data_IF_253238725959
#
_entry.id   IF_253238725959
#
_cell.length_a   1.000
_cell.length_b   1.000
_cell.length_c   1.000
_cell.angle_alpha   90.00
_cell.angle_beta   90.00
_cell.angle_gamma   90.00
#
_symmetry.space_group_name_H-M   'P 1'
#
loop_
_entity.id
_entity.type
_entity.pdbx_description
1 polymer ?
#
# COMPACT_ATOMS: atom_id res chain seq x y z
N UNK A 1 -7.52 -17.72 32.35
CA UNK A 1 -7.46 -16.59 31.44
C UNK A 1 -9.09 -16.26 31.89
N UNK A 2 -10.34 -16.49 31.29
CA UNK A 2 -11.60 -16.16 31.49
C UNK A 2 -11.73 -15.71 32.97
N UNK A 3 -11.67 -17.01 34.27
CA UNK A 3 -11.81 -16.72 35.15
C UNK A 3 -11.08 -15.57 36.23
N UNK A 4 -9.65 -14.90 35.10
CA UNK A 4 -9.41 -14.21 35.93
C UNK A 4 -9.64 -12.15 35.28
N UNK A 5 -9.83 -12.42 34.39
CA UNK A 5 -10.86 -11.48 33.72
C UNK A 5 -12.18 -11.17 33.68
N UNK A 6 -12.87 -12.13 34.45
CA UNK A 6 -14.41 -12.70 34.82
C UNK A 6 -15.14 -11.97 33.72
N UNK A 7 -14.96 -12.70 32.56
CA UNK A 7 -15.62 -12.56 31.07
C UNK A 7 -15.20 -13.87 30.41
N UNK A 8 -16.59 -13.75 29.80
CA UNK A 8 -16.41 -15.11 28.76
C UNK A 8 -15.41 -14.64 27.45
N UNK A 9 -14.35 -15.31 27.12
CA UNK A 9 -13.31 -14.33 25.57
C UNK A 9 -13.97 -15.40 24.24
N UNK A 10 -14.36 -17.04 24.27
CA UNK A 10 -14.77 -17.64 23.35
C UNK A 10 -16.20 -18.11 23.21
N UNK A 11 -16.52 -18.15 22.00
CA UNK A 11 -17.53 -18.89 22.13
C UNK A 11 -16.94 -20.23 21.40
N UNK A 12 -17.50 -21.30 22.15
CA UNK A 12 -17.22 -22.84 21.68
C UNK A 12 -18.29 -23.93 21.40
N UNK A 13 -18.56 -23.97 20.34
CA UNK A 13 -19.33 -25.01 19.45
C UNK A 13 -18.16 -26.01 19.16
N UNK A 14 -19.52 -27.11 19.34
CA UNK A 14 -18.70 -28.36 18.59
C UNK A 14 -17.94 -28.28 17.41
N UNK A 15 -17.92 -27.19 16.35
CA UNK A 15 -17.75 -27.45 15.07
C UNK A 15 -16.67 -26.00 14.77
N UNK A 16 -16.99 -24.87 15.60
CA UNK A 16 -16.35 -24.22 15.93
C UNK A 16 -16.11 -23.23 17.19
N UNK A 17 -14.98 -22.21 17.27
CA UNK A 17 -14.37 -21.67 18.15
C UNK A 17 -14.37 -20.08 17.36
N UNK A 18 -15.47 -19.36 18.41
CA UNK A 18 -15.12 -17.79 17.63
C UNK A 18 -14.76 -16.64 18.90
N UNK A 19 -14.31 -15.62 18.95
CA UNK A 19 -14.09 -14.95 20.06
C UNK A 19 -15.50 -14.02 20.55
N UNK A 20 -15.90 -13.74 21.64
CA UNK A 20 -16.52 -12.62 21.90
C UNK A 20 -16.11 -11.61 22.06
N UNK A 21 -17.10 -10.19 22.13
CA UNK A 21 -16.53 -8.93 22.24
C UNK A 21 -15.50 -8.81 23.42
N UNK A 22 -15.68 -9.22 24.59
CA UNK A 22 -14.67 -9.12 25.38
C UNK A 22 -13.88 -9.54 25.03
N UNK A 23 -13.70 -10.90 24.43
CA UNK A 23 -12.91 -12.05 23.77
C UNK A 23 -11.68 -11.30 22.28
N UNK A 24 -11.95 -10.30 22.00
CA UNK A 24 -11.33 -9.26 20.78
C UNK A 24 -10.74 -8.47 21.58
N UNK A 25 -11.41 -7.44 22.06
CA UNK A 25 -10.45 -6.64 22.99
C UNK A 25 -9.47 -7.53 24.00
N UNK A 26 -9.65 -8.05 25.01
CA UNK A 26 -8.69 -9.17 25.51
C UNK A 26 -7.51 -9.43 24.78
N UNK A 27 -7.85 -9.93 23.05
CA UNK A 27 -6.80 -10.29 22.32
C UNK A 27 -5.94 -9.33 22.15
N UNK A 28 -6.45 -8.06 21.90
CA UNK A 28 -5.89 -7.08 21.36
C UNK A 28 -4.69 -6.84 22.29
N UNK A 29 -5.13 -6.58 23.61
CA UNK A 29 -4.07 -6.45 24.76
C UNK A 29 -2.89 -7.42 25.11
N UNK A 30 -3.77 -8.48 24.69
CA UNK A 30 -2.52 -9.78 25.09
C UNK A 30 -1.60 -9.57 24.29
N UNK A 31 -2.02 -9.58 22.78
CA UNK A 31 -0.64 -9.05 21.87
C UNK A 31 -0.04 -8.15 22.02
N UNK A 32 -0.44 -6.70 22.87
CA UNK A 32 0.50 -5.53 23.34
C UNK A 32 1.22 -6.14 24.41
N UNK A 33 0.88 -6.92 25.19
CA UNK A 33 1.85 -7.59 26.33
C UNK A 33 2.77 -8.43 25.58
N UNK A 34 2.32 -9.21 24.77
CA UNK A 34 3.49 -10.16 24.06
C UNK A 34 4.26 -9.43 23.61
N UNK A 35 4.10 -8.26 22.67
CA UNK A 35 5.35 -7.64 21.82
C UNK A 35 5.88 -6.46 22.77
N UNK A 36 5.60 -6.05 23.98
CA UNK A 36 6.15 -5.32 25.11
C UNK A 36 7.36 -6.08 25.39
N UNK A 37 7.06 -7.97 25.86
CA UNK A 37 7.85 -8.71 26.35
C UNK A 37 9.15 -9.15 25.24
N UNK A 38 8.56 -9.15 24.05
CA UNK A 38 9.67 -9.21 23.08
C UNK A 38 10.63 -8.10 22.82
N UNK A 39 10.34 -7.42 23.16
CA UNK A 39 11.01 -6.04 22.84
C UNK A 39 12.19 -6.08 24.20
N UNK A 40 11.68 -6.28 25.28
CA UNK A 40 12.23 -6.22 26.37
C UNK A 40 13.53 -7.62 26.62
N UNK A 41 13.14 -8.95 25.46
CA UNK A 41 13.80 -10.02 25.43
C UNK A 41 15.27 -9.21 24.28
N UNK A 42 14.29 -8.57 23.22
CA UNK A 42 15.41 -8.39 22.24
C UNK A 42 16.46 -6.59 23.33
N UNK A 43 15.98 -6.19 24.43
CA UNK A 43 16.61 -5.09 24.76
C UNK A 43 17.67 -5.37 25.86
N UNK A 44 17.23 -6.83 26.24
CA UNK A 44 17.90 -7.53 27.22
C UNK A 44 19.13 -8.62 27.00
N UNK A 45 19.07 -8.72 25.56
CA UNK A 45 19.80 -9.82 24.58
C UNK A 45 21.27 -8.71 24.44
N UNK A 46 22.34 -8.69 24.94
CA UNK A 46 23.88 -8.34 25.44
C UNK A 46 24.45 -8.67 24.04
N UNK A 47 24.06 -9.75 23.29
CA UNK A 47 25.11 -9.98 22.29
C UNK A 47 23.63 -9.60 21.09
N UNK A 48 23.79 -8.50 20.00
CA UNK A 48 23.14 -8.63 18.66
C UNK A 48 23.05 -9.49 18.19
N UNK A 49 21.54 -10.12 18.06
CA UNK A 49 21.00 -11.20 17.80
C UNK A 49 20.32 -11.24 16.77
N UNK A 50 20.86 -12.32 16.06
CA UNK A 50 20.91 -12.54 14.45
C UNK A 50 19.17 -12.35 14.49
N UNK A 51 18.63 -11.56 13.28
CA UNK A 51 17.40 -11.55 12.78
C UNK A 51 16.91 -13.03 12.52
N UNK A 52 15.86 -13.26 13.39
CA UNK A 52 15.14 -15.00 13.31
C UNK A 52 13.74 -14.86 13.08
N UNK A 53 13.05 -16.20 13.03
CA UNK A 53 11.92 -16.20 12.96
C UNK A 53 10.89 -15.54 11.78
N UNK A 54 9.39 -15.04 11.53
CA UNK A 54 8.81 -14.98 10.83
C UNK A 54 8.20 -13.68 10.92
N UNK A 55 8.44 -12.38 9.79
CA UNK A 55 8.07 -11.15 9.18
C UNK A 55 6.85 -11.00 8.56
N UNK A 56 5.40 -10.40 9.09
CA UNK A 56 4.63 -10.29 7.75
C UNK A 56 4.56 -8.93 7.47
N UNK A 57 5.26 -8.58 6.24
CA UNK A 57 4.54 -7.21 5.48
C UNK A 57 3.93 -7.26 4.54
N UNK A 58 2.99 -5.92 4.35
CA UNK A 58 2.42 -5.96 3.56
C UNK A 58 2.22 -4.46 2.73
N UNK A 59 2.48 -4.33 1.95
CA UNK A 59 2.81 -3.35 0.67
C UNK A 59 1.51 -2.97 -0.36
N UNK A 60 0.96 -1.77 -1.21
CA UNK A 60 0.28 -1.92 -2.08
C UNK A 60 1.15 -2.86 -3.83
N UNK A 61 0.50 -3.33 -4.24
CA UNK A 61 0.82 -4.11 -5.21
C UNK A 61 2.19 -3.72 -6.32
N UNK A 62 1.72 -2.44 -6.79
CA UNK A 62 2.99 -2.17 -7.31
C UNK A 62 4.35 -1.53 -7.09
N UNK A 63 4.33 -0.94 -5.73
CA UNK A 63 5.10 -1.29 -4.56
C UNK A 63 5.81 -2.22 -4.67
N UNK A 64 5.50 -3.27 -3.82
CA UNK A 64 5.73 -4.75 -3.59
C UNK A 64 6.56 -4.94 -4.91
N UNK A 65 5.72 -5.10 -5.96
CA UNK A 65 6.68 -5.70 -7.41
C UNK A 65 7.82 -4.89 -7.48
N UNK A 66 7.85 -3.66 -7.77
CA UNK A 66 8.76 -2.60 -8.24
C UNK A 66 9.90 -2.65 -7.34
N UNK A 67 9.87 -2.86 -5.59
CA UNK A 67 11.43 -2.23 -4.98
C UNK A 67 10.96 -3.65 -3.85
N UNK A 68 9.88 -3.50 -3.33
CA UNK A 68 9.95 -4.46 -2.19
C UNK A 68 10.12 -6.23 -2.21
N UNK A 69 9.96 -6.47 -3.57
CA UNK A 69 10.61 -8.18 -3.72
C UNK A 69 12.51 -8.55 -3.33
N UNK A 70 12.91 -7.13 -4.27
CA UNK A 70 14.50 -6.93 -4.41
C UNK A 70 14.66 -6.53 -2.80
N UNK A 71 14.62 -5.95 -2.33
CA UNK A 71 15.04 -5.10 -0.78
C UNK A 71 14.74 -6.71 -0.11
N UNK A 72 13.55 -7.41 0.31
CA UNK A 72 13.01 -8.42 1.01
C UNK A 72 14.32 -9.75 0.66
N UNK A 73 14.06 -9.86 -0.65
CA UNK A 73 15.51 -11.04 -1.49
C UNK A 73 17.23 -10.67 -0.74
N UNK A 74 17.47 -9.97 -0.53
CA UNK A 74 18.34 -8.85 0.10
C UNK A 74 17.99 -9.20 1.47
N UNK A 75 17.52 -8.81 1.94
CA UNK A 75 17.15 -9.25 3.51
C UNK A 75 17.38 -10.41 4.01
N UNK A 76 16.59 -11.65 3.27
CA UNK A 76 16.60 -12.84 3.46
C UNK A 76 18.00 -13.22 3.40
N UNK A 77 18.70 -12.85 2.38
CA UNK A 77 19.56 -13.46 2.00
C UNK A 77 21.06 -13.45 3.42
N UNK A 78 20.91 -12.01 3.61
CA UNK A 78 21.93 -11.41 4.57
C UNK A 78 21.48 -12.40 6.00
N UNK A 79 19.81 -12.52 6.28
CA UNK A 79 19.35 -13.18 7.63
C UNK A 79 18.40 -14.09 7.37
N UNK A 80 19.95 -15.56 7.21
CA UNK A 80 19.27 -16.57 7.04
C UNK A 80 18.30 -17.35 7.67
N UNK A 81 18.08 -17.23 9.08
CA UNK A 81 16.88 -17.60 10.14
C UNK A 81 15.79 -16.69 9.77
N UNK A 82 15.58 -15.74 8.98
CA UNK A 82 14.37 -15.03 8.68
C UNK A 82 13.34 -15.71 7.79
N UNK A 83 12.10 -15.65 7.71
CA UNK A 83 11.24 -15.95 6.75
C UNK A 83 10.11 -14.61 6.74
N UNK A 84 10.12 -14.34 5.53
CA UNK A 84 9.22 -12.79 4.98
C UNK A 84 7.58 -13.22 4.39
N UNK A 85 6.94 -13.18 4.90
CA UNK A 85 5.35 -13.36 4.29
C UNK A 85 5.19 -11.82 3.83
N UNK A 86 4.70 -11.93 2.41
CA UNK A 86 4.24 -10.36 1.72
C UNK A 86 3.12 -10.28 1.42
N UNK A 87 2.01 -9.53 2.11
CA UNK A 87 0.85 -9.24 1.67
C UNK A 87 0.49 -7.97 0.73
N UNK A 88 0.53 -8.19 -0.39
CA UNK A 88 0.52 -7.05 -1.59
C UNK A 88 -0.88 -6.96 -1.73
N UNK A 89 -1.23 -5.68 -1.50
CA UNK A 89 -2.96 -5.14 -1.48
C UNK A 89 -3.14 -3.58 -1.57
N UNK A 90 -3.56 -3.25 -1.95
CA UNK A 90 -4.28 -1.67 -2.29
C UNK A 90 -5.26 -1.42 -1.37
N UNK A 91 -6.20 -2.37 -0.83
CA UNK A 91 -7.16 -1.99 0.08
C UNK A 91 -6.51 -1.76 1.55
N UNK A 92 -7.03 -0.92 2.27
CA UNK A 92 -7.05 -0.37 3.61
C UNK A 92 -6.95 -2.27 4.42
N UNK A 93 -6.07 -2.37 5.06
CA UNK A 93 -5.93 -3.39 6.15
C UNK A 93 -5.65 -3.56 7.57
N UNK A 94 -6.24 -3.92 8.17
CA UNK A 94 -6.22 -4.00 9.60
C UNK A 94 -4.98 -4.97 10.17
N UNK A 95 -4.25 -4.46 10.56
CA UNK A 95 -2.49 -4.89 10.72
C UNK A 95 -2.94 -5.78 12.12
N UNK A 96 -3.93 -5.61 12.90
CA UNK A 96 -3.95 -6.56 14.19
C UNK A 96 -4.79 -7.62 13.57
N UNK A 97 -5.71 -7.56 12.97
CA UNK A 97 -6.49 -8.55 12.10
C UNK A 97 -5.97 -9.99 11.52
N UNK A 98 -4.97 -8.90 10.45
CA UNK A 98 -4.24 -9.56 9.59
C UNK A 98 -2.73 -10.14 10.42
N UNK A 99 -2.58 -9.98 11.08
CA UNK A 99 -1.27 -10.48 12.24
C UNK A 99 0.01 -9.67 11.19
N UNK A 100 -0.10 -7.95 10.85
CA UNK A 100 1.06 -7.62 10.02
C UNK A 100 1.79 -6.97 10.96
N UNK A 101 2.81 -7.34 10.66
CA UNK A 101 4.31 -6.22 11.61
C UNK A 101 4.82 -5.04 10.91
N UNK A 102 4.85 -5.20 9.68
CA UNK A 102 5.05 -3.84 9.11
C UNK A 102 4.22 -3.47 7.65
N UNK A 103 3.64 -2.15 7.40
CA UNK A 103 3.19 -2.49 6.55
C UNK A 103 3.76 -0.91 5.45
N UNK A 104 4.26 -1.12 4.67
CA UNK A 104 4.65 -0.01 3.53
C UNK A 104 3.33 0.54 3.25
N UNK A 105 2.98 1.98 3.00
CA UNK A 105 1.76 2.08 2.39
C UNK A 105 2.44 3.85 2.33
N UNK A 106 1.36 4.42 0.54
CA UNK A 106 1.61 5.45 0.29
C UNK A 106 0.16 6.34 0.95
N UNK A 107 0.46 7.15 1.84
CA UNK A 107 -0.64 7.86 2.32
C UNK A 107 -0.13 9.25 2.71
N UNK A 108 -0.90 10.22 2.78
CA UNK A 108 -0.86 11.49 3.16
C UNK A 108 -1.46 11.76 4.66
N UNK A 109 -2.29 11.07 4.86
CA UNK A 109 -2.77 10.27 6.28
C UNK A 109 -2.43 9.46 7.51
N UNK A 110 -2.01 9.36 8.48
CA UNK A 110 -1.05 7.96 9.27
C UNK A 110 -2.34 7.94 10.67
N UNK A 111 -2.55 6.41 10.77
CA UNK A 111 -3.81 6.48 12.19
C UNK A 111 -2.62 6.68 12.80
N UNK A 112 -3.29 8.10 13.70
CA UNK A 112 -2.53 8.10 15.31
C UNK A 112 -2.15 7.09 16.28
N UNK A 113 -2.92 5.81 15.90
CA UNK A 113 -2.95 4.52 17.03
C UNK A 113 -1.51 4.23 16.29
N UNK A 114 -0.76 4.51 15.03
CA UNK A 114 0.20 3.27 14.77
C UNK A 114 1.90 4.31 14.52
N UNK A 115 2.74 3.63 15.12
CA UNK A 115 3.93 4.31 14.65
C UNK A 115 4.23 3.97 13.28
N UNK A 116 4.66 5.57 12.27
CA UNK A 116 5.27 5.58 11.42
C UNK A 116 6.30 6.32 11.25
N UNK A 117 6.94 5.90 10.21
CA UNK A 117 8.52 6.14 9.97
C UNK A 117 8.39 6.73 8.49
N UNK A 118 8.52 7.72 7.91
CA UNK A 118 8.96 8.49 6.49
C UNK A 118 9.69 7.29 5.96
N UNK A 119 9.65 7.00 4.59
CA UNK A 119 10.72 6.20 3.87
C UNK A 119 11.51 7.30 2.85
N UNK A 120 10.11 7.67 2.10
CA UNK A 120 10.87 8.60 1.05
C UNK A 120 8.94 9.19 0.98
N UNK A 121 9.61 10.29 -0.52
CA UNK A 121 8.40 11.04 -0.99
C UNK A 121 7.86 10.18 -2.26
N UNK A 122 6.76 9.77 -2.96
CA UNK A 122 6.22 9.11 -3.62
C UNK A 122 5.09 10.52 -4.67
N UNK A 123 5.71 10.70 -5.49
CA UNK A 123 5.12 11.59 -6.19
C UNK A 123 4.31 10.72 -7.41
N UNK A 124 2.90 11.26 -8.29
CA UNK A 124 2.50 10.83 -8.98
C UNK A 124 2.55 11.95 -10.55
N UNK A 125 2.21 11.37 -11.89
CA UNK A 125 2.14 12.05 -12.68
C UNK A 125 1.20 11.60 -13.44
N UNK A 126 0.60 12.64 -14.59
CA UNK A 126 0.10 12.08 -15.49
C UNK A 126 0.33 11.48 -16.99
N UNK A 127 0.10 10.66 -17.28
CA UNK A 127 0.53 9.79 -18.34
C UNK A 127 -0.31 9.34 -19.08
N UNK A 128 0.79 9.03 -20.64
CA UNK A 128 -0.23 8.30 -21.23
C UNK A 128 0.52 7.74 -22.45
N UNK A 129 -0.39 6.63 -23.25
CA UNK A 129 0.71 6.09 -24.42
C UNK A 129 0.92 7.12 -25.71
N UNK A 130 2.25 7.37 -26.70
CA UNK A 130 2.09 8.41 -27.69
C UNK A 130 0.51 8.14 -28.64
N UNK A 131 0.32 6.82 -29.04
CA UNK A 131 -0.57 6.43 -29.77
C UNK A 131 -1.33 6.91 -29.15
N UNK A 132 -2.04 7.45 -28.10
CA UNK A 132 -3.20 7.75 -27.50
C UNK A 132 -3.57 9.58 -27.69
N UNK A 133 -2.25 9.58 -27.34
CA UNK A 133 -1.97 11.41 -27.72
C UNK A 133 -2.31 11.94 -29.06
N UNK A 134 -1.56 10.73 -29.70
CA UNK A 134 -1.66 11.03 -31.82
C UNK A 134 -2.89 11.39 -32.06
N UNK A 135 -3.96 10.20 -31.48
CA UNK A 135 -5.56 10.26 -31.75
C UNK A 135 -6.51 11.34 -31.03
N UNK A 136 -5.77 11.57 -29.86
CA UNK A 136 -7.30 12.39 -29.10
C UNK A 136 -6.51 13.43 -28.85
N UNK A 137 -4.91 13.77 -28.85
CA UNK A 137 -4.42 15.31 -28.35
C UNK A 137 -4.01 15.32 -28.08
N UNK A 138 -2.93 16.38 -27.34
CA UNK A 138 -2.41 16.61 -25.66
C UNK A 138 -2.80 17.82 -24.74
N UNK A 139 -3.44 17.10 -23.97
CA UNK A 139 -3.98 18.39 -23.08
C UNK A 139 -2.89 19.05 -22.42
N UNK A 140 -2.82 20.53 -23.03
CA UNK A 140 -1.81 21.46 -21.92
C UNK A 140 -2.42 22.32 -21.65
N UNK A 141 -3.76 22.39 -20.82
CA UNK A 141 -4.34 22.78 -19.43
C UNK A 141 -4.73 21.62 -18.79
N UNK A 142 -5.18 22.02 -17.37
CA UNK A 142 -5.46 20.62 -16.44
C UNK A 142 -7.48 21.06 -16.92
N UNK A 143 -8.18 21.48 -17.26
CA UNK A 143 -9.74 21.51 -17.70
C UNK A 143 -9.68 20.30 -19.25
N UNK A 144 -8.53 20.80 -20.19
CA UNK A 144 -8.67 19.91 -20.62
C UNK A 144 -8.91 18.32 -20.84
N UNK A 145 -8.25 18.10 -19.56
CA UNK A 145 -8.56 16.32 -19.21
C UNK A 145 -10.06 15.77 -19.13
N UNK A 146 -11.21 16.92 -19.18
CA UNK A 146 -12.30 16.21 -19.15
C UNK A 146 -13.24 16.33 -20.30
N UNK A 147 -11.92 15.86 -21.36
CA UNK A 147 -12.37 15.42 -22.59
C UNK A 147 -11.64 14.63 -22.98
N UNK A 148 -10.58 13.75 -22.27
CA UNK A 148 -10.03 12.84 -22.42
C UNK A 148 -10.51 11.58 -21.37
N UNK A 149 -10.28 10.20 -21.76
CA UNK A 149 -10.33 9.24 -21.01
C UNK A 149 -9.61 8.82 -19.77
N UNK A 150 -9.92 9.28 -18.58
CA UNK A 150 -9.14 9.45 -17.58
C UNK A 150 -9.16 8.01 -16.79
N UNK A 151 -8.24 7.31 -16.60
CA UNK A 151 -8.68 6.15 -16.07
C UNK A 151 -7.86 6.53 -14.46
N UNK A 152 -9.11 5.43 -13.68
CA UNK A 152 -9.07 6.22 -12.51
C UNK A 152 -8.63 4.98 -11.52
N UNK A 153 -8.18 5.38 -10.60
CA UNK A 153 -7.81 4.66 -9.43
C UNK A 153 -8.81 4.47 -8.08
N UNK A 154 -9.40 3.64 -7.75
CA UNK A 154 -10.83 3.68 -6.64
C UNK A 154 -10.23 4.18 -5.03
N UNK A 155 -9.29 4.08 -5.15
CA UNK A 155 -8.94 4.96 -3.33
C UNK A 155 -8.26 5.92 -3.86
N UNK A 156 -7.48 6.80 -4.70
CA UNK A 156 -6.53 7.43 -5.15
C UNK A 156 -7.32 8.24 -6.44
N UNK A 157 -8.07 9.34 -6.14
CA UNK A 157 -8.45 10.41 -7.33
C UNK A 157 -9.52 9.70 -8.20
N UNK A 158 -10.73 9.28 -7.31
CA UNK A 158 -11.38 8.30 -8.02
C UNK A 158 -11.89 9.22 -9.21
N UNK A 159 -12.83 10.40 -8.86
CA UNK A 159 -13.24 11.58 -9.65
C UNK A 159 -13.01 12.76 -10.04
N UNK A 160 -12.14 13.11 -9.41
CA UNK A 160 -11.21 14.64 -8.79
C UNK A 160 -9.67 14.31 -8.93
N UNK A 161 -9.16 14.71 -9.21
CA UNK A 161 -7.57 14.60 -9.21
C UNK A 161 -6.92 16.27 -9.05
N UNK A 162 -6.19 15.67 -7.73
CA UNK A 162 -5.15 16.77 -6.98
C UNK A 162 -3.53 17.36 -8.07
N UNK A 163 -4.18 18.12 -8.85
CA UNK A 163 -2.61 18.44 -9.45
C UNK A 163 -1.99 19.59 -8.95
N UNK A 164 -0.46 19.49 -8.82
CA UNK A 164 -0.09 20.91 -8.85
C UNK A 164 0.86 21.18 -10.05
N UNK A 165 0.88 22.44 -10.22
CA UNK A 165 1.83 23.21 -11.09
C UNK A 165 2.10 24.59 -11.00
N UNK A 166 3.57 24.61 -11.07
CA UNK A 166 4.63 26.05 -10.29
C UNK A 166 3.82 26.25 -8.83
N UNK A 167 3.92 25.47 -8.14
CA UNK A 167 3.50 25.79 -6.47
C UNK A 167 1.76 25.82 -6.51
N UNK A 168 1.03 26.15 -7.46
CA UNK A 168 -0.61 25.77 -7.75
C UNK A 168 -1.04 24.76 -7.68
N UNK A 169 -1.99 24.18 -6.34
CA UNK A 169 -2.92 23.33 -5.89
C UNK A 169 -4.29 23.60 -7.44
N UNK A 170 -4.57 22.23 -7.90
CA UNK A 170 -5.80 22.66 -9.03
C UNK A 170 -6.54 21.07 -9.01
N UNK A 171 -7.57 21.55 -8.34
CA UNK A 171 -8.41 20.32 -8.77
C UNK A 171 -9.32 19.79 -9.62
N UNK A 172 -9.46 18.55 -10.68
CA UNK A 172 -10.05 18.61 -12.12
C UNK A 172 -11.01 17.39 -11.62
N UNK A 173 -12.16 17.74 -12.32
CA UNK A 173 -12.93 16.55 -12.24
C UNK A 173 -12.55 15.56 -13.38
N UNK A 174 -12.61 14.67 -13.01
CA UNK A 174 -12.07 13.31 -14.35
C UNK A 174 -13.24 12.59 -14.56
N UNK A 175 -13.07 11.63 -15.62
CA UNK A 175 -14.64 10.92 -15.71
C UNK A 175 -13.28 10.03 -17.01
N UNK A 176 -13.45 8.73 -16.63
CA UNK A 176 -13.13 7.47 -17.96
C UNK A 176 -13.82 6.17 -17.33
N UNK A 177 -13.56 5.62 -18.50
CA UNK A 177 -14.47 4.14 -19.11
C UNK A 177 -13.63 3.22 -17.61
N UNK A 178 -12.36 3.27 -17.46
CA UNK A 178 -11.35 2.09 -16.73
C UNK A 178 -11.38 3.03 -15.00
N UNK A 179 -11.92 2.11 -14.08
CA UNK A 179 -11.85 2.30 -12.94
C UNK A 179 -10.80 1.09 -12.22
N UNK A 180 -10.14 0.87 -11.57
CA UNK A 180 -9.04 -0.39 -11.24
C UNK A 180 -8.61 0.17 -9.62
N UNK A 181 -9.05 -1.19 -8.76
CA UNK A 181 -7.78 -0.93 -7.39
C UNK A 181 -7.00 -0.98 -7.64
N UNK A 182 -5.45 -1.21 -8.53
CA UNK A 182 -4.85 -1.22 -8.81
C UNK A 182 -4.01 -0.27 -9.48
N UNK A 183 -2.64 -0.02 -9.61
CA UNK A 183 -1.88 1.30 -10.43
C UNK A 183 -1.28 0.25 -11.18
N UNK A 184 -0.52 -1.01 -11.09
CA UNK A 184 -0.22 -1.67 -12.38
C UNK A 184 -1.48 -2.18 -13.43
N UNK A 185 -2.63 -2.12 -13.46
CA UNK A 185 -3.48 -2.55 -13.76
C UNK A 185 -4.11 -1.35 -14.94
N UNK A 186 -4.23 -0.30 -14.29
CA UNK A 186 -4.36 1.24 -14.85
C UNK A 186 -2.52 1.00 -16.05
N UNK A 187 -1.19 1.16 -15.25
CA UNK A 187 -0.37 1.03 -16.59
C UNK A 187 -0.60 0.49 -17.61
N UNK A 188 -0.82 -1.05 -17.46
CA UNK A 188 -1.25 -1.58 -18.59
C UNK A 188 -2.01 -0.96 -19.51
N UNK A 189 -3.35 -0.73 -18.91
CA UNK A 189 -4.23 0.20 -19.38
C UNK A 189 -3.95 0.97 -20.78
N UNK A 190 -3.01 2.29 -20.38
CA UNK A 190 -2.23 3.10 -20.63
C UNK A 190 -1.38 3.05 -21.75
N UNK A 191 -0.38 1.68 -21.35
CA UNK A 191 0.35 1.54 -22.79
C UNK A 191 -0.53 0.61 -23.85
N UNK A 192 -1.80 0.26 -23.71
CA UNK A 192 -2.79 0.00 -24.59
C UNK A 192 -2.93 0.77 -25.23
N UNK A 193 -3.15 2.50 -24.96
CA UNK A 193 -3.77 3.59 -25.20
C UNK A 193 -5.41 3.75 -25.28
N UNK A 194 -5.51 3.27 -24.13
CA UNK A 194 -6.73 3.91 -23.57
C UNK A 194 -7.17 4.80 -23.13
N UNK A 195 -6.37 5.58 -22.13
CA UNK A 195 -5.87 7.04 -21.54
C UNK A 195 -5.25 7.79 -21.19
N UNK A 196 -5.79 8.02 -20.21
CA UNK A 196 -4.28 9.04 -19.34
C UNK A 196 -4.61 8.48 -17.88
N UNK A 197 -3.43 8.29 -17.64
CA UNK A 197 -3.76 7.93 -15.91
C UNK A 197 -3.02 8.54 -15.15
N UNK A 198 -3.13 8.67 -13.72
CA UNK A 198 -2.27 9.35 -12.68
C UNK A 198 -1.39 8.40 -11.62
N UNK A 199 -0.17 7.91 -12.50
CA UNK A 199 0.32 6.61 -11.87
C UNK A 199 2.00 7.24 -11.02
N UNK A 200 2.19 6.37 -9.85
CA UNK A 200 3.24 6.91 -9.45
C UNK A 200 4.98 6.91 -10.38
N UNK A 201 5.44 7.33 -10.22
CA UNK A 201 6.50 7.94 -10.66
C UNK A 201 7.32 6.85 -10.63
N UNK A 202 7.63 6.24 -9.60
CA UNK A 202 8.73 5.15 -9.65
C UNK A 202 8.21 3.60 -10.32
N UNK A 203 6.72 3.87 -10.74
CA UNK A 203 6.52 2.66 -11.79
C UNK A 203 6.79 3.40 -13.32
N UNK A 204 6.87 4.38 -13.43
CA UNK A 204 6.12 4.51 -14.84
C UNK A 204 7.64 5.31 -15.35
N UNK A 205 8.50 5.58 -14.59
CA UNK A 205 10.08 6.52 -14.99
C UNK A 205 10.70 5.58 -15.75
N UNK A 206 10.83 4.16 -15.95
CA UNK A 206 11.92 3.23 -17.18
C UNK A 206 10.54 4.28 -18.46
N UNK A 207 9.01 3.51 -18.59
CA UNK A 207 8.66 3.85 -19.69
C UNK A 207 8.74 5.76 -20.28
N UNK A 208 9.07 6.70 -19.50
CA UNK A 208 9.32 7.69 -19.75
C UNK A 208 10.20 7.77 -20.67
N UNK A 209 11.36 6.65 -20.16
CA UNK A 209 13.02 6.90 -20.94
C UNK A 209 13.12 6.63 -21.81
N UNK A 210 12.37 5.58 -21.98
CA UNK A 210 11.75 4.67 -23.44
C UNK A 210 11.29 5.17 -24.36
N UNK A 211 10.44 5.98 -24.16
CA UNK A 211 9.38 7.23 -25.02
C UNK A 211 8.14 6.11 -25.16
N UNK A 212 7.62 4.90 -24.26
CA UNK A 212 6.59 4.38 -24.32
C UNK A 212 5.38 5.01 -23.85
N UNK A 213 5.80 5.66 -22.68
CA UNK A 213 4.94 6.62 -22.06
C UNK A 213 5.48 7.72 -22.13
N UNK A 214 4.32 9.04 -22.37
CA UNK A 214 4.80 10.60 -22.21
C UNK A 214 3.73 10.55 -21.01
N UNK A 215 4.61 12.05 -20.15
CA UNK A 215 4.13 12.78 -19.32
C UNK A 215 3.69 14.36 -19.32
#
# INVERSE_FOLDING_TARGET
MERWLGARLLHRTTRRISLTGPGEAALLRFRQMLAIGDELRGELATDNPEPHGLLRVTASVSFGQSHLAAAVAEFVKRHPLTRVELLLVDRVVNLVEERVDIAVRISRAIDPSLIARPLAQCRSVLCAAPAYLAERGTPTTADALATHNCLTHHYVGKSVWHLQREGRKIAVAVEGNISANEASLLLEAVRAGAGIAMLPMYQIAPLLRTGELVA
#
